data_IF_828999298446
#
_entry.id   IF_828999298446
#
_cell.length_a   1.000
_cell.length_b   1.000
_cell.length_c   1.000
_cell.angle_alpha   90.00
_cell.angle_beta   90.00
_cell.angle_gamma   90.00
#
_symmetry.space_group_name_H-M   'P 1'
#
loop_
_entity.id
_entity.type
_entity.pdbx_description
1 polymer ?
#
# COMPACT_ATOMS: atom_id res chain seq x y z
N UNK A 1 87.38 17.03 56.92
CA UNK A 1 86.94 16.09 56.58
C UNK A 1 85.54 16.28 57.22
N UNK A 2 84.22 17.07 56.83
CA UNK A 2 82.97 16.47 57.06
C UNK A 2 82.52 15.31 56.98
N UNK A 3 82.20 14.13 58.14
CA UNK A 3 82.36 12.98 57.59
C UNK A 3 80.48 12.61 58.00
N UNK A 4 79.71 13.53 58.86
CA UNK A 4 78.47 13.51 58.44
C UNK A 4 77.00 13.82 57.79
N UNK A 5 77.27 15.19 57.55
CA UNK A 5 76.31 16.06 57.28
C UNK A 5 76.86 16.54 55.93
N UNK A 6 77.24 16.43 54.54
CA UNK A 6 77.41 16.92 53.43
C UNK A 6 76.67 17.48 52.71
N UNK A 7 75.96 18.54 53.59
CA UNK A 7 74.75 19.55 52.75
C UNK A 7 75.06 19.74 51.23
N UNK A 8 76.39 20.19 50.68
CA UNK A 8 76.66 20.15 49.62
C UNK A 8 76.31 18.59 48.55
N UNK A 9 76.49 17.55 49.09
CA UNK A 9 76.29 16.29 48.33
C UNK A 9 74.88 16.27 48.33
N UNK A 10 73.92 16.46 49.41
CA UNK A 10 73.20 16.44 49.39
C UNK A 10 71.94 17.03 48.47
N UNK A 11 72.41 18.39 48.68
CA UNK A 11 71.37 19.66 47.79
C UNK A 11 71.65 19.19 45.91
N UNK A 12 73.11 18.80 46.07
CA UNK A 12 73.40 18.39 44.65
C UNK A 12 72.69 17.16 43.65
N UNK A 13 72.28 16.23 44.71
CA UNK A 13 70.98 14.67 44.50
C UNK A 13 69.75 15.81 44.70
N UNK A 14 69.65 16.36 45.44
CA UNK A 14 68.08 16.87 45.17
C UNK A 14 68.28 17.51 43.58
N UNK A 15 68.99 18.65 43.65
CA UNK A 15 69.08 18.97 42.20
C UNK A 15 68.96 18.21 40.82
N UNK A 16 69.57 16.74 41.32
CA UNK A 16 69.88 16.01 39.89
C UNK A 16 68.64 15.19 39.99
N UNK A 17 67.64 15.05 41.26
CA UNK A 17 66.52 14.26 40.91
C UNK A 17 65.34 15.30 40.72
N UNK A 18 65.57 16.94 40.94
CA UNK A 18 64.67 17.34 39.93
C UNK A 18 64.60 17.49 38.35
N UNK A 19 66.28 17.94 37.97
CA UNK A 19 66.68 18.00 36.53
C UNK A 19 66.25 16.67 35.96
N UNK A 20 65.94 15.29 36.23
CA UNK A 20 65.83 13.88 35.90
C UNK A 20 63.99 14.15 36.12
N UNK A 21 63.51 14.34 37.06
CA UNK A 21 62.30 14.84 37.07
C UNK A 21 61.24 15.73 35.85
N UNK A 22 62.09 16.93 35.53
CA UNK A 22 61.51 17.55 34.08
C UNK A 22 61.83 17.00 32.84
N UNK A 23 63.45 16.43 33.15
CA UNK A 23 63.59 15.77 31.47
C UNK A 23 62.51 14.55 31.14
N UNK A 24 62.37 13.62 32.49
CA UNK A 24 61.02 12.72 32.00
C UNK A 24 60.01 13.20 31.62
N UNK A 25 59.56 14.14 32.39
CA UNK A 25 58.28 14.66 31.95
C UNK A 25 57.99 15.60 30.58
N UNK A 26 59.77 16.43 30.10
CA UNK A 26 59.58 16.66 28.53
C UNK A 26 59.86 15.31 27.32
N UNK A 27 60.05 14.76 28.07
CA UNK A 27 60.67 13.31 27.36
C UNK A 27 59.26 12.42 27.05
N UNK A 28 58.38 12.24 28.01
CA UNK A 28 57.00 12.32 27.94
C UNK A 28 56.15 12.88 27.01
N UNK A 29 56.04 14.44 27.25
CA UNK A 29 55.41 15.30 26.38
C UNK A 29 56.03 15.57 25.04
N UNK A 30 57.18 14.95 24.69
CA UNK A 30 57.79 14.91 23.31
C UNK A 30 57.44 13.52 22.33
N UNK A 31 57.55 12.88 23.58
CA UNK A 31 57.24 10.95 22.80
C UNK A 31 55.64 10.94 22.47
N UNK A 32 54.39 11.53 23.65
CA UNK A 32 52.73 11.13 23.30
C UNK A 32 53.15 12.62 22.39
N UNK A 33 53.39 13.49 22.06
CA UNK A 33 53.30 14.44 21.44
C UNK A 33 52.09 15.83 21.39
N UNK A 34 51.43 15.27 22.79
CA UNK A 34 50.46 16.05 23.71
C UNK A 34 50.98 17.00 24.78
N UNK A 35 50.52 18.07 25.19
CA UNK A 35 51.28 19.03 25.67
C UNK A 35 50.91 18.66 27.59
N UNK A 36 49.38 18.38 27.47
CA UNK A 36 48.90 18.15 28.67
C UNK A 36 48.70 16.22 28.65
N UNK A 37 49.66 15.62 29.42
CA UNK A 37 49.37 13.93 29.50
C UNK A 37 48.56 13.33 31.15
N UNK A 38 48.82 14.09 31.99
CA UNK A 38 48.32 13.85 33.58
C UNK A 38 47.69 14.78 33.74
N UNK A 39 46.44 14.42 34.68
CA UNK A 39 45.64 15.46 35.06
C UNK A 39 46.39 16.24 36.21
N UNK A 40 47.54 16.24 36.47
CA UNK A 40 48.40 16.64 37.51
C UNK A 40 48.95 17.97 36.96
N UNK A 41 49.57 17.86 35.16
CA UNK A 41 49.62 18.65 34.25
C UNK A 41 48.56 20.37 34.42
N UNK A 42 47.63 19.64 34.09
CA UNK A 42 46.78 20.70 33.87
C UNK A 42 45.12 20.02 33.63
N UNK A 43 44.47 20.34 35.31
CA UNK A 43 43.16 19.42 35.43
C UNK A 43 41.90 20.32 34.66
N UNK A 44 42.21 21.16 34.22
CA UNK A 44 41.18 22.06 33.43
C UNK A 44 41.36 21.93 32.35
N UNK A 45 42.53 22.24 31.57
CA UNK A 45 42.31 21.91 30.06
C UNK A 45 42.23 20.31 29.90
N UNK A 46 42.62 19.49 30.76
CA UNK A 46 42.87 18.27 30.66
C UNK A 46 40.63 17.69 30.18
N UNK A 47 40.34 18.33 31.26
CA UNK A 47 38.52 17.82 31.22
C UNK A 47 37.93 18.93 30.50
N UNK A 48 38.48 19.68 29.38
CA UNK A 48 37.96 20.37 28.29
C UNK A 48 38.34 19.88 27.27
N UNK A 49 39.83 19.25 27.18
CA UNK A 49 40.10 18.22 26.58
C UNK A 49 39.50 17.14 25.88
N UNK A 50 39.20 16.46 26.76
CA UNK A 50 38.31 15.63 27.03
C UNK A 50 37.17 15.46 26.47
N UNK A 51 36.69 16.68 27.05
CA UNK A 51 35.03 17.22 26.76
C UNK A 51 35.03 17.22 25.27
N UNK A 52 35.50 18.09 24.30
CA UNK A 52 35.67 18.25 23.06
C UNK A 52 36.02 16.98 22.42
N UNK A 53 36.92 16.33 22.63
CA UNK A 53 37.18 14.79 21.95
C UNK A 53 36.00 14.06 22.30
N UNK A 54 35.27 13.80 23.08
CA UNK A 54 33.86 13.22 23.57
C UNK A 54 32.91 13.80 22.39
N UNK A 55 32.93 15.05 22.37
CA UNK A 55 31.70 16.06 21.36
C UNK A 55 32.25 15.79 19.88
N UNK A 56 33.64 15.54 19.58
CA UNK A 56 34.27 15.33 18.12
C UNK A 56 33.78 13.86 17.30
N UNK A 57 34.54 12.56 18.39
CA UNK A 57 33.71 11.50 18.43
C UNK A 57 32.27 11.40 18.20
N UNK A 58 31.35 12.05 19.07
CA UNK A 58 29.71 11.95 18.43
C UNK A 58 29.36 12.50 17.48
N UNK A 59 30.26 13.83 17.19
CA UNK A 59 29.81 14.26 16.19
C UNK A 59 30.29 13.51 14.66
N UNK A 60 31.41 12.60 14.82
CA UNK A 60 31.48 12.07 13.66
C UNK A 60 30.72 11.16 13.35
N UNK A 61 30.34 9.97 14.70
CA UNK A 61 28.95 8.98 14.69
C UNK A 61 28.21 9.71 14.35
N UNK A 62 27.20 10.95 14.72
CA UNK A 62 26.13 11.95 14.59
C UNK A 62 26.38 11.81 12.73
N UNK A 63 27.22 12.17 12.20
CA UNK A 63 27.73 12.20 10.61
C UNK A 63 27.39 11.22 9.47
N UNK A 64 27.88 9.91 10.55
CA UNK A 64 27.49 8.38 9.80
C UNK A 64 26.53 8.10 9.75
N UNK A 65 25.36 8.31 11.15
CA UNK A 65 24.33 7.98 11.37
C UNK A 65 22.75 8.98 10.38
N UNK A 66 23.89 10.13 10.15
CA UNK A 66 22.92 11.38 8.98
C UNK A 66 22.96 10.21 7.81
N UNK A 67 24.09 9.79 7.31
CA UNK A 67 24.54 9.37 6.08
C UNK A 67 23.45 8.30 5.97
N UNK A 68 23.14 7.28 7.02
CA UNK A 68 22.15 6.30 6.98
C UNK A 68 21.15 6.43 7.01
N UNK A 69 20.88 7.77 8.04
CA UNK A 69 19.02 8.36 7.49
C UNK A 69 19.07 8.38 6.24
N UNK A 70 19.88 9.34 5.77
CA UNK A 70 19.57 9.63 4.35
C UNK A 70 19.47 8.38 3.08
N UNK A 71 20.72 7.03 3.39
CA UNK A 71 20.10 5.93 2.74
C UNK A 71 19.26 5.77 2.49
N UNK A 72 18.47 5.46 4.14
CA UNK A 72 17.16 5.10 4.33
C UNK A 72 15.98 5.23 3.81
N UNK A 73 16.40 6.89 3.82
CA UNK A 73 14.99 7.56 2.79
C UNK A 73 14.89 7.49 1.87
N UNK A 74 16.08 7.60 0.85
CA UNK A 74 16.11 7.29 -0.32
C UNK A 74 15.49 5.79 -1.10
N UNK A 75 16.05 4.90 -0.62
CA UNK A 75 15.18 3.85 -0.76
C UNK A 75 14.05 3.94 -0.58
N UNK A 76 13.60 4.35 0.25
CA UNK A 76 11.79 4.67 0.60
C UNK A 76 11.35 5.12 -0.58
N UNK A 77 12.11 6.32 -0.85
CA UNK A 77 11.77 7.10 -1.97
C UNK A 77 11.90 6.61 -3.16
N UNK A 78 12.72 5.64 -3.68
CA UNK A 78 12.94 4.92 -4.63
C UNK A 78 11.55 4.10 -4.94
N UNK A 79 11.24 3.52 -4.24
CA UNK A 79 9.57 2.68 -3.84
C UNK A 79 8.88 3.04 -3.86
N UNK A 80 8.62 4.32 -3.52
CA UNK A 80 7.64 5.38 -3.86
C UNK A 80 7.48 5.68 -4.62
N UNK A 81 8.10 6.07 -5.79
CA UNK A 81 8.73 6.54 -7.19
C UNK A 81 8.08 4.80 -8.15
N UNK A 82 8.53 4.20 -7.83
CA UNK A 82 8.05 2.95 -8.32
C UNK A 82 6.24 2.92 -7.84
N UNK A 83 5.75 2.82 -6.93
CA UNK A 83 4.42 3.01 -6.32
C UNK A 83 3.93 3.97 -7.38
N UNK A 84 4.44 5.31 -7.68
CA UNK A 84 3.97 6.76 -8.01
C UNK A 84 3.44 5.77 -9.56
N UNK A 85 4.37 5.54 -10.57
CA UNK A 85 5.22 5.00 -11.74
C UNK A 85 3.30 4.17 -12.22
N UNK A 86 3.08 2.89 -11.37
CA UNK A 86 2.26 2.19 -11.06
C UNK A 86 1.13 2.84 -11.22
N UNK A 87 0.61 3.83 -10.12
CA UNK A 87 -0.44 4.43 -9.61
C UNK A 87 -0.67 5.08 -11.67
N UNK A 88 0.25 6.02 -12.00
CA UNK A 88 0.00 6.45 -13.07
C UNK A 88 -0.43 5.92 -14.38
N UNK A 89 0.18 4.44 -14.48
CA UNK A 89 -0.38 3.51 -15.43
C UNK A 89 -1.81 3.25 -15.24
N UNK A 90 -2.06 2.83 -13.57
CA UNK A 90 -3.83 2.66 -13.50
C UNK A 90 -4.70 3.78 -13.95
N UNK A 91 -4.14 4.97 -13.56
CA UNK A 91 -5.02 6.06 -14.29
C UNK A 91 -4.99 5.97 -15.96
N UNK A 92 -4.35 6.30 -16.80
CA UNK A 92 -4.34 5.43 -17.86
C UNK A 92 -5.33 4.74 -18.14
N UNK A 93 -5.07 3.35 -17.76
CA UNK A 93 -6.17 1.82 -18.23
C UNK A 93 -7.88 2.80 -17.71
N UNK A 94 -7.55 3.29 -16.63
CA UNK A 94 -9.01 3.93 -16.07
C UNK A 94 -9.35 4.94 -17.30
N UNK A 95 -8.34 5.76 -17.67
CA UNK A 95 -9.08 6.91 -18.72
C UNK A 95 -9.39 6.33 -19.77
N UNK A 96 -8.75 5.26 -20.50
CA UNK A 96 -8.83 4.11 -21.52
C UNK A 96 -10.24 3.40 -21.08
N UNK A 97 -10.73 3.16 -20.39
CA UNK A 97 -11.90 2.20 -19.89
C UNK A 97 -13.38 3.05 -19.85
N UNK A 98 -13.06 4.46 -19.24
CA UNK A 98 -14.09 5.09 -19.34
C UNK A 98 -14.79 5.43 -20.85
N UNK A 99 -13.96 5.30 -22.02
CA UNK A 99 -14.26 5.60 -23.27
C UNK A 99 -15.32 4.63 -23.60
N UNK A 100 -16.22 4.26 -22.77
CA UNK A 100 -17.22 2.98 -22.75
C UNK A 100 -18.08 2.55 -24.55
N UNK A 101 -18.05 3.67 -25.10
CA UNK A 101 -18.87 4.21 -26.49
C UNK A 101 -18.11 3.29 -27.42
N UNK A 102 -16.78 3.02 -27.26
CA UNK A 102 -15.98 2.06 -28.33
C UNK A 102 -14.96 0.68 -27.92
N UNK A 103 -15.31 0.45 -26.47
CA UNK A 103 -15.21 -0.48 -26.26
C UNK A 103 -16.31 -1.58 -26.35
N UNK A 104 -15.82 -3.00 -26.48
CA UNK A 104 -17.29 -3.80 -26.36
C UNK A 104 -17.44 -4.45 -24.94
N UNK A 105 -18.97 -3.81 -24.61
CA UNK A 105 -19.67 -4.41 -23.62
C UNK A 105 -19.81 -5.90 -23.63
N UNK A 106 -20.59 -6.26 -24.62
CA UNK A 106 -20.95 -7.29 -24.79
C UNK A 106 -20.41 -8.86 -24.74
N UNK A 107 -19.09 -8.59 -24.92
CA UNK A 107 -18.11 -9.91 -25.18
C UNK A 107 -17.14 -9.74 -24.07
N UNK A 108 -17.00 -9.14 -22.79
CA UNK A 108 -16.45 -9.23 -21.60
C UNK A 108 -15.15 -8.66 -21.77
N UNK A 109 -14.45 -8.94 -22.93
CA UNK A 109 -12.85 -9.08 -23.15
C UNK A 109 -11.98 -7.75 -23.28
N UNK A 110 -12.50 -6.59 -23.19
CA UNK A 110 -11.65 -5.70 -23.06
C UNK A 110 -11.67 -4.51 -21.64
N UNK A 111 -12.97 -4.96 -20.95
CA UNK A 111 -13.01 -4.39 -19.98
C UNK A 111 -12.41 -5.68 -18.86
N UNK A 112 -12.48 -6.83 -19.33
CA UNK A 112 -11.38 -7.87 -18.29
C UNK A 112 -10.06 -8.14 -18.45
N UNK A 113 -9.59 -7.77 -19.55
CA UNK A 113 -8.32 -7.53 -19.87
C UNK A 113 -7.57 -6.10 -19.39
N UNK A 114 -8.32 -5.53 -19.49
CA UNK A 114 -8.30 -3.97 -18.44
C UNK A 114 -7.92 -4.18 -17.07
N UNK A 115 -8.81 -4.59 -16.47
CA UNK A 115 -9.05 -5.35 -15.36
C UNK A 115 -8.37 -6.17 -15.08
N UNK A 116 -7.38 -7.00 -15.35
CA UNK A 116 -6.70 -7.85 -15.23
C UNK A 116 -5.53 -7.69 -15.05
N UNK A 117 -5.02 -6.46 -16.31
CA UNK A 117 -4.01 -5.39 -16.06
C UNK A 117 -4.03 -4.63 -14.75
N UNK A 118 -5.06 -4.31 -13.97
CA UNK A 118 -5.24 -3.38 -13.08
C UNK A 118 -4.66 -4.38 -11.49
N UNK A 119 -5.35 -5.15 -11.83
CA UNK A 119 -5.03 -6.40 -10.75
C UNK A 119 -3.36 -6.92 -10.68
N UNK A 120 -2.99 -6.85 -11.67
CA UNK A 120 -1.16 -7.21 -11.80
C UNK A 120 -0.65 -5.53 -11.26
N UNK A 121 -0.86 -4.44 -11.64
CA UNK A 121 -0.69 -3.74 -11.04
C UNK A 121 -0.96 -3.18 -9.63
N UNK A 122 -2.41 -3.89 -8.96
CA UNK A 122 -1.75 -3.67 -7.29
C UNK A 122 -1.39 -4.95 -7.36
N UNK A 123 -1.01 -5.92 -7.29
CA UNK A 123 -0.15 -7.09 -6.80
C UNK A 123 0.99 -6.53 -6.53
N UNK A 124 1.70 -5.65 -7.48
CA UNK A 124 2.94 -5.07 -7.69
C UNK A 124 3.07 -4.10 -6.79
N UNK A 125 2.23 -3.12 -6.84
CA UNK A 125 2.19 -1.88 -5.74
C UNK A 125 2.26 -2.37 -4.16
N UNK A 126 1.51 -3.74 -3.85
CA UNK A 126 1.49 -4.22 -2.78
C UNK A 126 2.52 -5.46 -2.64
N UNK A 127 3.24 -5.70 -3.34
CA UNK A 127 4.35 -6.63 -3.00
C UNK A 127 5.40 -5.01 -2.77
N UNK A 128 5.95 -4.08 -3.59
CA UNK A 128 6.41 -3.00 -3.07
C UNK A 128 6.00 -2.53 -1.74
N UNK A 129 5.34 -2.20 -0.94
CA UNK A 129 4.90 -2.44 0.66
C UNK A 129 5.78 -3.11 1.75
N UNK A 130 5.40 -4.41 0.70
CA UNK A 130 5.93 -5.45 1.40
C UNK A 130 7.18 -5.91 1.81
N UNK A 131 7.93 -5.76 0.40
CA UNK A 131 9.34 -5.96 0.11
C UNK A 131 10.51 -5.18 0.25
N UNK A 132 10.14 -3.79 0.42
CA UNK A 132 10.62 -2.85 0.90
C UNK A 132 11.09 -2.62 1.88
N UNK A 133 12.73 -3.04 2.25
CA UNK A 133 12.96 -3.02 3.55
C UNK A 133 14.65 -2.61 3.61
N UNK A 134 14.90 -2.31 4.88
CA UNK A 134 16.57 -1.41 4.98
C UNK A 134 17.01 -2.29 6.03
N UNK A 135 17.96 -2.63 6.25
CA UNK A 135 18.16 -3.31 7.30
C UNK A 135 17.40 -4.22 8.46
N UNK A 136 16.71 -5.02 7.30
CA UNK A 136 15.35 -5.88 8.01
C UNK A 136 14.34 -4.85 8.82
N UNK A 137 14.14 -4.04 8.24
CA UNK A 137 13.17 -3.07 8.65
C UNK A 137 12.41 -2.72 7.50
N UNK A 138 11.09 -3.17 7.71
CA UNK A 138 10.07 -3.02 6.98
C UNK A 138 9.70 -1.48 6.59
N UNK A 139 10.25 -0.72 5.55
CA UNK A 139 9.45 0.87 5.09
C UNK A 139 8.33 1.78 5.31
N UNK A 140 7.43 0.44 4.49
CA UNK A 140 6.16 1.05 3.44
C UNK A 140 5.24 0.47 4.03
N UNK A 141 5.01 -0.43 5.34
CA UNK A 141 4.28 -1.33 5.65
C UNK A 141 3.48 -0.47 6.66
N UNK A 142 3.85 0.54 6.82
CA UNK A 142 3.43 2.14 8.08
C UNK A 142 3.78 1.44 9.49
N UNK A 143 5.12 0.34 9.17
CA UNK A 143 5.65 0.10 10.97
C UNK A 143 6.09 1.17 11.58
N UNK A 144 6.96 1.84 10.33
CA UNK A 144 8.15 2.57 10.56
C UNK A 144 7.72 3.47 10.68
N UNK A 145 7.27 4.16 12.29
CA UNK A 145 6.38 5.26 13.19
C UNK A 145 7.98 5.96 13.74
N UNK A 146 7.97 7.48 13.96
CA UNK A 146 8.03 7.93 14.90
C UNK A 146 10.02 7.85 15.17
N UNK A 147 10.86 7.00 14.10
CA UNK A 147 11.71 6.63 14.60
C UNK A 147 12.91 7.74 14.69
N UNK A 148 13.48 7.30 15.85
CA UNK A 148 14.54 8.21 16.23
C UNK A 148 16.06 8.27 15.46
N UNK A 149 16.26 9.28 14.24
CA UNK A 149 17.53 9.22 13.91
C UNK A 149 19.07 10.36 15.05
N UNK A 150 19.58 9.83 15.85
CA UNK A 150 20.74 10.46 16.14
C UNK A 150 21.47 11.34 15.45
N UNK A 151 21.29 12.46 15.09
CA UNK A 151 22.22 13.32 14.15
C UNK A 151 23.37 14.41 15.00
N UNK A 152 23.16 14.71 15.89
CA UNK A 152 24.13 14.81 16.99
C UNK A 152 24.60 14.58 18.34
N UNK A 153 25.97 15.24 18.81
CA UNK A 153 26.76 14.72 19.92
C UNK A 153 25.61 14.76 21.30
N UNK A 154 24.88 15.39 21.31
CA UNK A 154 24.49 15.59 22.63
C UNK A 154 23.29 14.77 22.92
N UNK A 155 22.52 14.55 24.18
CA UNK A 155 20.98 13.89 24.38
C UNK A 155 20.09 14.60 23.63
N UNK A 156 19.05 13.96 22.74
CA UNK A 156 17.85 14.55 21.89
C UNK A 156 18.24 15.60 20.83
N UNK A 157 19.23 15.46 20.25
CA UNK A 157 19.85 15.91 19.15
C UNK A 157 19.63 15.12 17.93
N UNK A 158 18.20 14.89 17.84
CA UNK A 158 17.89 13.54 16.85
C UNK A 158 16.59 14.32 16.00
N UNK A 159 16.23 13.69 15.11
CA UNK A 159 15.11 13.64 14.26
C UNK A 159 14.15 12.42 14.13
N UNK A 160 13.27 12.80 14.05
CA UNK A 160 11.95 11.81 13.91
C UNK A 160 11.80 11.74 12.79
N UNK A 161 11.62 10.26 12.35
CA UNK A 161 11.49 9.87 10.66
C UNK A 161 10.06 8.79 10.52
N UNK A 162 8.72 9.40 10.40
CA UNK A 162 7.39 8.47 10.07
C UNK A 162 7.71 8.73 8.69
N UNK A 163 7.17 7.08 8.35
CA UNK A 163 7.10 6.31 6.77
C UNK A 163 5.19 6.32 7.14
N UNK A 164 4.26 6.82 6.34
CA UNK A 164 3.15 6.47 6.22
C UNK A 164 3.59 5.11 5.30
N UNK A 165 2.27 4.53 5.25
CA UNK A 165 1.72 3.36 4.21
C UNK A 165 0.78 4.26 3.67
N UNK A 166 1.33 3.94 2.26
CA UNK A 166 0.19 4.54 1.17
C UNK A 166 -0.55 3.36 0.49
N UNK A 167 -1.77 2.34 1.22
CA UNK A 167 -2.58 1.24 0.74
C UNK A 167 -2.79 1.26 -0.89
N UNK A 168 -3.31 0.65 -1.61
CA UNK A 168 -4.32 0.40 -2.52
C UNK A 168 -5.61 0.54 -2.23
N UNK A 169 -6.33 1.28 -2.71
CA UNK A 169 -7.80 1.47 -2.71
C UNK A 169 -8.47 0.24 -3.30
N UNK A 170 -8.93 -0.83 -1.86
CA UNK A 170 -9.72 -1.67 -2.65
C UNK A 170 -11.08 -1.68 -3.62
N UNK A 171 -11.31 -0.59 -3.16
CA UNK A 171 -13.03 -0.37 -4.27
C UNK A 171 -12.44 0.13 -5.88
N UNK A 172 -11.21 0.21 -6.18
CA UNK A 172 -10.92 0.31 -7.26
C UNK A 172 -11.10 -1.04 -8.22
N UNK A 173 -12.05 -1.28 -8.35
CA UNK A 173 -12.15 -2.48 -9.63
C UNK A 173 -13.39 -2.20 -10.50
N UNK A 174 -13.53 -2.47 -11.81
CA UNK A 174 -14.70 -2.68 -12.65
C UNK A 174 -15.64 -3.77 -12.25
N UNK A 175 -14.59 -5.08 -12.80
CA UNK A 175 -15.22 -6.28 -12.37
C UNK A 175 -14.12 -6.93 -11.70
N UNK A 176 -14.85 -8.08 -11.13
CA UNK A 176 -14.09 -8.89 -9.85
C UNK A 176 -14.64 -10.25 -10.31
N UNK A 177 -13.66 -10.99 -10.30
CA UNK A 177 -14.21 -12.28 -10.96
C UNK A 177 -14.69 -13.33 -10.09
N UNK A 178 -15.95 -14.13 -10.05
CA UNK A 178 -16.37 -15.04 -9.57
C UNK A 178 -15.64 -16.06 -8.85
N UNK A 179 -16.15 -15.91 -7.47
CA UNK A 179 -15.58 -17.38 -6.12
C UNK A 179 -17.02 -17.88 -6.35
N UNK A 180 -16.55 -19.36 -6.07
CA UNK A 180 -17.64 -20.29 -5.89
C UNK A 180 -18.42 -19.59 -4.77
N UNK A 181 -19.40 -20.08 -4.90
CA UNK A 181 -20.57 -19.63 -3.79
C UNK A 181 -20.56 -20.80 -2.81
N UNK A 182 -20.56 -20.51 -1.74
CA UNK A 182 -20.70 -21.75 -0.73
C UNK A 182 -21.84 -21.63 0.26
N UNK A 183 -22.80 -20.78 -0.14
CA UNK A 183 -23.97 -20.41 0.52
C UNK A 183 -25.34 -21.55 0.62
N UNK A 184 -25.75 -22.33 1.28
CA UNK A 184 -26.77 -23.33 1.31
C UNK A 184 -28.54 -23.06 1.01
N UNK A 185 -28.15 -21.74 0.23
CA UNK A 185 -29.67 -21.45 -0.45
C UNK A 185 -29.67 -21.74 -1.48
N UNK A 186 -30.61 -23.20 -1.54
CA UNK A 186 -31.13 -23.62 -2.88
C UNK A 186 -32.09 -22.78 -3.72
N UNK A 187 -32.70 -21.41 -3.23
CA UNK A 187 -33.32 -21.01 -4.26
C UNK A 187 -32.99 -19.48 -4.23
N UNK A 188 -33.61 -18.94 -5.65
CA UNK A 188 -33.25 -17.79 -5.75
C UNK A 188 -31.83 -16.90 -6.00
N UNK A 189 -31.16 -16.90 -7.37
CA UNK A 189 -30.44 -15.85 -7.74
C UNK A 189 -31.10 -14.59 -7.09
N UNK A 190 -30.75 -14.42 -5.69
CA UNK A 190 -31.21 -12.70 -4.73
C UNK A 190 -30.92 -12.25 -6.14
N UNK A 191 -32.12 -11.09 -6.13
CA UNK A 191 -31.97 -9.60 -6.71
C UNK A 191 -30.32 -9.13 -6.02
N UNK A 192 -29.79 -8.07 -7.57
CA UNK A 192 -28.89 -7.57 -7.26
C UNK A 192 -28.51 -6.94 -5.67
N UNK A 193 -27.87 -7.57 -4.71
CA UNK A 193 -27.71 -6.99 -3.31
C UNK A 193 -27.49 -5.70 -3.49
N UNK A 194 -27.72 -5.17 -2.37
CA UNK A 194 -27.11 -3.73 -2.43
C UNK A 194 -25.67 -3.36 -2.60
N UNK A 195 -25.22 -4.79 -2.88
CA UNK A 195 -23.51 -4.53 -2.62
C UNK A 195 -22.82 -4.97 -4.06
N UNK A 196 -23.62 -4.94 -4.99
CA UNK A 196 -23.07 -5.31 -6.88
C UNK A 196 -22.69 -6.53 -6.58
N UNK A 197 -23.16 -8.02 -6.04
CA UNK A 197 -23.46 -9.33 -6.30
C UNK A 197 -23.69 -9.51 -6.91
N UNK A 198 -23.47 -10.32 -8.03
CA UNK A 198 -24.65 -11.52 -9.01
C UNK A 198 -24.59 -13.12 -8.57
N UNK A 199 -25.21 -13.51 -8.50
CA UNK A 199 -24.94 -14.89 -7.87
C UNK A 199 -25.68 -15.82 -8.99
N UNK A 200 -25.17 -16.75 -10.07
CA UNK A 200 -25.33 -17.46 -10.80
C UNK A 200 -25.83 -18.67 -10.46
N UNK A 201 -26.06 -19.59 -10.67
CA UNK A 201 -26.34 -21.24 -10.51
C UNK A 201 -25.95 -21.37 -12.16
N UNK A 202 -25.08 -22.31 -11.81
CA UNK A 202 -24.16 -23.39 -12.97
C UNK A 202 -25.31 -24.47 -13.29
N UNK A 203 -25.21 -25.18 -14.53
CA UNK A 203 -26.06 -26.19 -14.66
C UNK A 203 -25.48 -27.73 -14.31
N UNK A 204 -24.78 -27.60 -13.71
CA UNK A 204 -23.99 -29.25 -12.19
C UNK A 204 -24.09 -28.28 -11.10
N UNK A 205 -25.25 -27.71 -10.94
CA UNK A 205 -25.67 -27.47 -9.60
C UNK A 205 -24.85 -26.38 -8.79
N UNK A 206 -23.73 -26.22 -8.93
CA UNK A 206 -22.42 -25.23 -8.45
C UNK A 206 -23.51 -23.86 -8.86
N UNK A 207 -22.47 -22.82 -7.81
CA UNK A 207 -23.09 -21.32 -7.80
C UNK A 207 -22.17 -20.67 -8.09
N UNK A 208 -21.97 -19.73 -8.77
CA UNK A 208 -20.87 -18.70 -9.04
C UNK A 208 -21.16 -17.48 -8.52
N UNK A 209 -20.53 -16.23 -8.07
CA UNK A 209 -20.57 -15.31 -7.34
C UNK A 209 -20.09 -14.36 -8.12
N UNK A 210 -20.43 -13.27 -9.18
CA UNK A 210 -19.71 -12.14 -9.12
C UNK A 210 -20.07 -10.95 -8.47
N UNK A 211 -19.06 -10.94 -8.29
CA UNK A 211 -18.91 -8.92 -7.48
C UNK A 211 -18.88 -8.30 -8.91
N UNK A 212 -19.34 -6.81 -9.06
CA UNK A 212 -19.17 -6.46 -9.95
C UNK A 212 -19.36 -4.81 -9.19
N UNK A 213 -18.94 -3.91 -9.48
CA UNK A 213 -18.64 -2.49 -9.06
C UNK A 213 -20.11 -1.63 -10.07
N UNK A 214 -21.23 -1.46 -8.91
CA UNK A 214 -22.52 -0.81 -9.36
C UNK A 214 -22.78 0.87 -9.60
N UNK A 215 -21.14 1.20 -9.57
CA UNK A 215 -20.90 2.83 -10.24
C UNK A 215 -20.48 2.84 -11.56
N UNK A 216 -19.96 1.74 -11.68
CA UNK A 216 -19.72 1.16 -13.10
C UNK A 216 -20.23 0.95 -13.80
N UNK A 217 -21.12 -0.75 -13.61
CA UNK A 217 -21.92 -1.50 -14.05
C UNK A 217 -23.76 -1.25 -13.99
N UNK A 218 -24.76 -1.16 -14.96
CA UNK A 218 -26.12 -1.63 -14.91
C UNK A 218 -25.96 -2.55 -15.25
N UNK A 219 -26.79 -3.89 -13.91
CA UNK A 219 -27.26 -5.07 -14.41
C UNK A 219 -28.81 -4.49 -14.56
N UNK A 220 -29.37 -5.24 -15.32
CA UNK A 220 -30.86 -5.26 -15.95
C UNK A 220 -30.69 -6.63 -15.77
N UNK A 221 -31.80 -7.00 -15.33
CA UNK A 221 -33.33 -8.41 -15.49
C UNK A 221 -33.54 -7.94 -16.88
N UNK A 222 -33.60 -8.43 -18.43
CA UNK A 222 -34.69 -7.71 -19.24
C UNK A 222 -35.23 -9.28 -19.84
N UNK A 223 -36.47 -9.01 -20.61
CA UNK A 223 -36.78 -10.22 -21.34
C UNK A 223 -37.45 -9.14 -22.51
N UNK A 224 -37.53 -9.60 -23.71
CA UNK A 224 -38.39 -8.82 -24.74
C UNK A 224 -39.60 -9.44 -24.71
N UNK A 225 -40.90 -8.87 -24.85
CA UNK A 225 -41.75 -8.68 -25.21
C UNK A 225 -42.65 -9.06 -26.58
N UNK A 226 -43.58 -9.99 -27.35
CA UNK A 226 -43.39 -9.87 -28.22
C UNK A 226 -44.09 -8.74 -29.35
N UNK A 227 -44.45 -7.70 -28.53
CA UNK A 227 -44.65 -6.34 -28.75
C UNK A 227 -43.03 -5.09 -28.95
N UNK A 228 -41.98 -6.07 -28.39
CA UNK A 228 -40.86 -5.68 -28.68
C UNK A 228 -40.04 -4.70 -27.64
N UNK A 229 -40.91 -4.60 -26.32
CA UNK A 229 -40.72 -3.85 -25.17
C UNK A 229 -40.35 -4.85 -24.19
N UNK A 230 -39.44 -3.87 -23.65
CA UNK A 230 -38.50 -4.85 -22.35
C UNK A 230 -38.99 -4.95 -20.85
N UNK A 231 -38.99 -6.27 -20.59
CA UNK A 231 -39.47 -6.55 -19.13
C UNK A 231 -38.57 -6.39 -18.02
N UNK A 232 -38.82 -6.03 -17.18
CA UNK A 232 -38.17 -5.23 -15.96
C UNK A 232 -37.83 -6.95 -15.01
N UNK A 233 -36.44 -6.63 -14.32
CA UNK A 233 -36.25 -7.46 -13.25
C UNK A 233 -37.45 -7.79 -12.15
N UNK A 234 -38.22 -6.00 -11.88
CA UNK A 234 -39.10 -6.24 -10.87
C UNK A 234 -40.42 -7.36 -11.01
N UNK A 235 -40.64 -7.91 -12.60
CA UNK A 235 -41.54 -8.30 -13.28
C UNK A 235 -40.94 -9.54 -13.18
N UNK A 236 -39.61 -9.83 -13.42
CA UNK A 236 -39.47 -10.93 -13.79
C UNK A 236 -39.46 -12.09 -12.10
N UNK A 237 -39.51 -11.27 -10.65
CA UNK A 237 -39.81 -11.89 -9.38
C UNK A 237 -41.06 -12.54 -9.51
N UNK A 238 -41.99 -11.75 -10.46
CA UNK A 238 -43.76 -11.91 -10.47
C UNK A 238 -43.77 -12.77 -11.64
N UNK A 239 -42.80 -13.91 -11.73
CA UNK A 239 -42.90 -14.65 -13.08
C UNK A 239 -44.20 -15.59 -13.20
N UNK A 240 -44.72 -15.57 -11.79
CA UNK A 240 -46.19 -16.16 -11.84
C UNK A 240 -47.18 -15.06 -12.28
N UNK A 241 -47.01 -14.11 -12.96
CA UNK A 241 -47.90 -13.13 -13.74
C UNK A 241 -47.35 -12.69 -15.49
N UNK A 242 -46.14 -13.42 -15.53
CA UNK A 242 -46.15 -12.81 -17.31
C UNK A 242 -47.12 -13.94 -18.01
N UNK A 243 -47.89 -13.72 -19.14
CA UNK A 243 -48.93 -13.84 -19.57
C UNK A 243 -47.72 -14.09 -20.97
N UNK A 244 -47.50 -15.54 -20.97
CA UNK A 244 -47.16 -16.27 -22.07
C UNK A 244 -47.34 -15.85 -23.58
N UNK A 245 -48.53 -15.58 -23.84
CA UNK A 245 -48.71 -15.48 -25.39
C UNK A 245 -48.49 -13.57 -25.56
N UNK A 246 -48.11 -12.85 -24.64
CA UNK A 246 -47.41 -11.74 -24.84
C UNK A 246 -45.27 -11.92 -25.26
N UNK A 247 -45.50 -13.05 -24.81
CA UNK A 247 -43.75 -13.19 -24.82
C UNK A 247 -43.49 -13.39 -26.18
N UNK A 248 -42.02 -13.45 -26.90
CA UNK A 248 -41.67 -13.72 -28.21
C UNK A 248 -41.12 -15.38 -28.19
N UNK A 249 -40.78 -16.06 -29.35
CA UNK A 249 -40.42 -17.06 -29.88
C UNK A 249 -38.88 -17.50 -28.76
N UNK A 250 -38.15 -16.25 -28.72
CA UNK A 250 -37.19 -16.14 -28.15
C UNK A 250 -36.97 -16.17 -26.64
N UNK A 251 -37.72 -15.20 -26.32
CA UNK A 251 -37.90 -15.07 -24.47
C UNK A 251 -38.56 -16.16 -24.16
N UNK A 252 -39.23 -17.11 -24.75
CA UNK A 252 -39.96 -18.20 -24.12
C UNK A 252 -38.88 -19.01 -23.82
N UNK A 253 -38.57 -19.24 -25.52
CA UNK A 253 -36.98 -20.47 -25.45
C UNK A 253 -35.79 -19.65 -24.34
N UNK A 254 -36.18 -18.97 -24.04
CA UNK A 254 -35.10 -18.39 -23.22
C UNK A 254 -35.24 -18.55 -21.82
N UNK A 255 -36.16 -18.23 -21.41
CA UNK A 255 -37.07 -19.09 -20.10
C UNK A 255 -36.89 -20.25 -19.75
N UNK A 256 -37.49 -20.99 -20.97
CA UNK A 256 -37.54 -22.40 -20.90
C UNK A 256 -35.93 -22.88 -20.47
N UNK A 257 -34.91 -22.49 -21.29
CA UNK A 257 -33.77 -22.29 -20.75
C UNK A 257 -33.21 -22.78 -19.32
N UNK A 258 -33.86 -21.72 -18.66
CA UNK A 258 -33.96 -21.21 -17.25
C UNK A 258 -34.73 -22.00 -15.87
N UNK A 259 -35.69 -23.03 -16.46
CA UNK A 259 -36.17 -23.93 -15.65
C UNK A 259 -37.74 -22.89 -15.47
N UNK A 260 -38.03 -22.36 -16.56
CA UNK A 260 -39.71 -21.82 -16.68
C UNK A 260 -41.07 -22.49 -17.20
N UNK A 261 -41.66 -23.38 -16.90
CA UNK A 261 -42.80 -23.37 -18.22
C UNK A 261 -43.59 -22.73 -18.21
N UNK A 262 -44.66 -22.86 -19.36
CA UNK A 262 -45.94 -22.03 -19.77
C UNK A 262 -47.09 -22.93 -18.71
N UNK A 263 -48.12 -22.10 -17.87
CA UNK A 263 -49.15 -22.81 -16.78
C UNK A 263 -50.15 -22.70 -17.88
N UNK A 264 -50.25 -23.81 -18.38
CA UNK A 264 -51.59 -23.96 -19.14
C UNK A 264 -53.01 -24.39 -18.44
N UNK A 265 -52.91 -24.13 -17.12
CA UNK A 265 -54.04 -24.71 -16.55
C UNK A 265 -54.83 -23.02 -16.00
N UNK A 266 -54.49 -22.21 -16.04
CA UNK A 266 -54.68 -20.48 -15.93
C UNK A 266 -54.65 -19.23 -16.89
N UNK A 267 -54.20 -18.13 -16.00
CA UNK A 267 -54.21 -17.21 -17.23
C UNK A 267 -53.06 -17.29 -18.13
N UNK A 268 -52.62 -18.33 -18.99
CA UNK A 268 -51.00 -18.81 -19.67
C UNK A 268 -50.15 -17.85 -19.49
N UNK A 269 -49.74 -17.81 -18.29
CA UNK A 269 -48.83 -17.42 -16.98
C UNK A 269 -47.36 -18.11 -17.70
N UNK A 270 -46.16 -17.50 -16.94
CA UNK A 270 -44.91 -18.41 -17.22
C UNK A 270 -44.70 -18.95 -15.16
N UNK A 271 -44.79 -20.06 -15.48
CA UNK A 271 -44.36 -20.22 -13.87
C UNK A 271 -42.85 -20.93 -13.71
N UNK A 272 -42.31 -20.68 -12.70
CA UNK A 272 -41.24 -21.49 -12.40
C UNK A 272 -41.34 -22.84 -12.12
N UNK A 273 -40.66 -23.33 -12.62
CA UNK A 273 -40.43 -24.67 -12.61
C UNK A 273 -39.76 -25.31 -11.33
N UNK A 274 -40.54 -25.16 -10.37
CA UNK A 274 -39.55 -25.77 -9.15
C UNK A 274 -38.20 -25.87 -8.87
N UNK A 275 -37.81 -25.19 -7.49
CA UNK A 275 -36.10 -24.97 -7.54
C UNK A 275 -35.02 -24.68 -8.33
N UNK A 276 -35.44 -24.54 -9.57
CA UNK A 276 -34.18 -24.42 -10.63
C UNK A 276 -34.71 -23.22 -11.09
N UNK A 277 -35.79 -22.24 -11.46
CA UNK A 277 -35.88 -21.08 -12.10
C UNK A 277 -34.60 -20.35 -11.98
N UNK A 278 -33.66 -19.68 -12.85
CA UNK A 278 -32.59 -19.21 -12.72
C UNK A 278 -32.82 -17.90 -13.28
N UNK A 279 -32.38 -16.75 -12.43
CA UNK A 279 -32.79 -15.39 -13.09
C UNK A 279 -31.64 -15.18 -14.51
N UNK A 280 -32.16 -14.49 -15.51
CA UNK A 280 -30.82 -14.17 -16.24
C UNK A 280 -31.17 -12.61 -16.08
N UNK A 281 -29.24 -12.60 -15.81
CA UNK A 281 -28.74 -11.18 -15.70
C UNK A 281 -28.05 -11.04 -17.16
N UNK A 282 -28.31 -9.50 -17.36
CA UNK A 282 -27.53 -8.98 -18.72
C UNK A 282 -26.58 -7.74 -18.37
N UNK A 283 -25.26 -7.70 -18.44
CA UNK A 283 -24.55 -6.44 -18.49
C UNK A 283 -25.03 -5.17 -19.36
N UNK A 284 -26.17 -4.26 -19.28
CA UNK A 284 -26.70 -4.04 -20.27
C UNK A 284 -26.01 -2.48 -20.26
N UNK A 285 -25.45 -2.10 -19.57
CA UNK A 285 -24.49 -0.64 -20.19
C UNK A 285 -23.60 -0.52 -19.11
N UNK A 286 -22.12 -0.56 -19.67
CA UNK A 286 -21.26 0.07 -18.69
C UNK A 286 -21.12 1.58 -18.96
N UNK A 287 -21.27 2.14 -17.67
CA UNK A 287 -21.10 3.82 -16.88
C UNK A 287 -19.94 4.27 -17.21
N UNK A 288 -19.72 4.98 -18.47
CA UNK A 288 -18.47 5.83 -18.07
C UNK A 288 -18.03 6.94 -17.48
N UNK A 289 -19.28 7.23 -17.21
CA UNK A 289 -19.01 8.20 -15.96
C UNK A 289 -19.38 7.54 -14.23
N UNK A 290 -19.22 6.44 -14.11
CA UNK A 290 -18.67 5.93 -12.91
C UNK A 290 -17.37 6.00 -12.96
N UNK A 291 -16.72 5.01 -14.10
CA UNK A 291 -15.69 4.34 -14.22
C UNK A 291 -14.48 6.17 -14.22
N UNK A 292 -15.20 7.38 -14.73
CA UNK A 292 -14.23 8.83 -14.25
C UNK A 292 -14.26 8.63 -13.12
N UNK A 293 -15.53 8.25 -11.97
CA UNK A 293 -15.34 8.54 -10.94
C UNK A 293 -14.06 7.85 -10.04
N UNK A 294 -13.89 6.60 -10.72
CA UNK A 294 -12.55 5.65 -10.33
C UNK A 294 -11.47 6.53 -10.63
N UNK A 295 -11.31 7.38 -11.42
CA UNK A 295 -10.25 8.24 -11.95
C UNK A 295 -9.67 9.06 -10.32
N UNK A 296 -10.45 9.71 -10.12
CA UNK A 296 -10.91 10.35 -8.85
C UNK A 296 -10.29 9.57 -7.48
N UNK A 297 -10.17 8.45 -7.35
CA UNK A 297 -9.70 7.74 -6.40
C UNK A 297 -8.35 6.95 -6.69
N UNK A 298 -7.91 7.20 -8.38
CA UNK A 298 -6.61 6.98 -8.10
C UNK A 298 -5.39 8.26 -8.28
N UNK A 299 -6.35 9.59 -8.55
CA UNK A 299 -5.65 10.87 -8.32
C UNK A 299 -5.51 11.18 -6.92
N UNK A 300 -6.32 10.80 -5.96
CA UNK A 300 -6.20 10.65 -4.63
C UNK A 300 -4.90 9.47 -4.44
N UNK A 301 -5.01 8.63 -4.56
CA UNK A 301 -3.86 7.39 -4.38
C UNK A 301 -2.42 8.18 -5.02
N UNK A 302 -2.75 8.91 -6.09
CA UNK A 302 -1.07 9.53 -6.53
C UNK A 302 -0.90 10.69 -5.53
N UNK A 303 -1.82 11.22 -5.18
CA UNK A 303 -1.42 12.70 -4.07
C UNK A 303 -1.09 12.03 -2.84
N UNK A 304 -1.39 11.03 -2.03
CA UNK A 304 -1.02 10.42 -0.43
C UNK A 304 0.59 9.97 -0.96
N UNK A 305 0.34 9.47 -2.02
CA UNK A 305 2.45 9.06 -2.17
C UNK A 305 2.96 9.99 -2.35
N UNK A 306 2.88 11.27 -3.29
CA UNK A 306 3.53 12.07 -3.87
C UNK A 306 3.67 13.17 -2.06
N UNK A 307 2.36 13.53 -1.51
CA UNK A 307 2.51 13.83 0.09
C UNK A 307 3.78 13.42 1.06
N UNK A 308 3.70 11.73 0.83
CA UNK A 308 4.37 11.43 2.04
C UNK A 308 5.69 11.26 1.25
N UNK A 309 6.53 11.36 0.12
CA UNK A 309 7.62 11.98 -1.23
C UNK A 309 8.01 12.86 -0.56
N UNK A 310 6.99 14.07 -0.53
CA UNK A 310 7.42 15.76 -0.14
C UNK A 310 8.11 15.63 1.07
N UNK A 311 7.16 14.73 1.94
CA UNK A 311 7.56 14.92 3.90
C UNK A 311 9.19 14.36 3.74
N UNK A 312 9.34 13.39 3.16
CA UNK A 312 10.68 12.34 3.40
C UNK A 312 11.59 13.58 2.77
N UNK A 313 11.54 14.00 1.38
CA UNK A 313 12.54 14.82 1.18
C UNK A 313 12.83 16.34 1.70
N UNK A 314 11.93 17.01 2.30
CA UNK A 314 11.78 17.76 3.69
C UNK A 314 12.59 17.28 5.06
N UNK A 315 12.59 16.29 5.15
CA UNK A 315 13.47 15.34 6.49
C UNK A 315 14.85 15.54 5.78
N UNK A 316 15.17 15.40 4.24
CA UNK A 316 16.12 14.49 3.90
C UNK A 316 17.47 15.75 3.40
N UNK A 317 17.10 17.09 3.48
CA UNK A 317 17.62 18.21 3.45
C UNK A 317 17.67 19.37 4.72
#
# INVERSE_FOLDING_TARGET
MIVQHNITSMNANRQLGIVGNNLSKSTEKLSSGYKINRAADDAAGLAISEKMRAQVRGLNRASDNAQDGISLIQTAEGAMDQKHAILQRTRELMVQASNAGVLDGEQENDFQKIQDEIDNLKNEYNRIDTDTEFNKKKLLDGSYKDQWLQVGANSSQGIKVTIKSTSWDDTLYMTKTATDYAGTDKGNASAAGTDGTIVIANKDGSKTQYTYNKDVFTVEKSFKAANGSSITAADATTAAGLDADNLDGDAKALLKKYGYSEDKTGANAMKADTADAKAIFSVTKVNGEGISNLINKVDTMIKDVTTERSKLGAVQN
#
